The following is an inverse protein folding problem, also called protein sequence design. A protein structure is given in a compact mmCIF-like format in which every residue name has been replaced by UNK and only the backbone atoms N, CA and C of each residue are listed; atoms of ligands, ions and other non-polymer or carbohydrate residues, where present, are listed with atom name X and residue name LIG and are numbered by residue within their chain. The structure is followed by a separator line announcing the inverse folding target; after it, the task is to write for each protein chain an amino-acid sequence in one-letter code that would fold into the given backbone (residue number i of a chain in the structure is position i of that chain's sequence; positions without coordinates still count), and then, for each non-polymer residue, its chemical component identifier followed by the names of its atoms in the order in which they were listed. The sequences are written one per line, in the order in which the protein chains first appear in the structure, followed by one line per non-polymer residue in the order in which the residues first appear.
data_IF_146541715332
#
_entry.id   IF_146541715332
#
_cell.length_a   1.000
_cell.length_b   1.000
_cell.length_c   1.000
_cell.angle_alpha   90.00
_cell.angle_beta   90.00
_cell.angle_gamma   90.00
#
_symmetry.space_group_name_H-M   'P 1'
#
loop_
_entity.id
_entity.type
_entity.pdbx_description
1 polymer ?
#
# COMPACT_ATOMS: atom_id res chain seq x y z
N UNK A 1 -24.21 58.08 -8.29
CA UNK A 1 -23.48 56.75 -8.45
C UNK A 1 -22.23 56.27 -8.06
N UNK A 2 -21.67 56.79 -7.05
CA UNK A 2 -20.28 56.68 -6.60
C UNK A 2 -20.21 55.68 -5.01
N UNK A 3 -21.78 54.97 -4.90
CA UNK A 3 -21.78 54.03 -3.37
C UNK A 3 -21.78 52.85 -3.85
N UNK A 4 -22.29 51.90 -4.92
CA UNK A 4 -21.91 50.80 -5.04
C UNK A 4 -20.50 50.20 -5.65
N UNK A 5 -19.88 51.02 -6.53
CA UNK A 5 -17.99 50.02 -6.41
C UNK A 5 -17.49 49.98 -5.15
N UNK A 6 -17.51 50.48 -4.48
CA UNK A 6 -16.82 50.54 -3.37
C UNK A 6 -17.44 49.68 -2.29
N UNK A 7 -18.39 49.25 -1.95
CA UNK A 7 -19.11 47.73 -1.35
C UNK A 7 -19.06 46.68 -2.38
N UNK A 8 -18.87 46.89 -3.82
CA UNK A 8 -18.00 45.71 -4.36
C UNK A 8 -16.72 45.02 -4.18
N UNK A 9 -16.19 46.35 -4.25
CA UNK A 9 -14.52 46.09 -3.72
C UNK A 9 -14.16 45.20 -2.11
N UNK A 10 -15.09 45.61 -1.43
CA UNK A 10 -14.75 45.27 -0.07
C UNK A 10 -15.35 44.02 0.19
N UNK A 11 -16.50 43.86 -0.78
CA UNK A 11 -16.64 42.19 -0.40
C UNK A 11 -16.15 41.20 -1.07
N UNK A 12 -15.35 41.81 -2.30
CA UNK A 12 -14.51 40.97 -3.31
C UNK A 12 -13.16 40.78 -2.15
N UNK A 13 -12.66 41.91 -1.60
CA UNK A 13 -11.66 41.64 -0.37
C UNK A 13 -11.55 40.85 0.71
N UNK A 14 -13.00 40.86 1.13
CA UNK A 14 -13.32 40.04 2.33
C UNK A 14 -13.47 38.46 2.18
N UNK A 15 -14.03 38.46 0.59
CA UNK A 15 -13.90 36.70 0.25
C UNK A 15 -12.29 36.63 -0.10
N UNK A 16 -11.67 37.24 -0.71
CA UNK A 16 -9.89 36.63 -0.79
C UNK A 16 -9.56 36.40 0.68
N UNK A 17 -9.84 37.31 1.87
CA UNK A 17 -9.14 37.09 2.60
C UNK A 17 -9.57 35.71 3.38
N UNK A 18 -10.54 35.38 3.41
CA UNK A 18 -11.39 34.57 4.14
C UNK A 18 -10.90 33.25 3.72
N UNK A 19 -10.48 32.96 1.75
CA UNK A 19 -10.02 31.53 1.45
C UNK A 19 -8.56 31.39 1.81
N UNK A 20 -8.14 32.93 2.91
CA UNK A 20 -6.40 32.48 2.82
C UNK A 20 -6.00 32.05 4.28
N UNK A 21 -7.35 31.80 4.51
CA UNK A 21 -7.11 31.20 5.88
C UNK A 21 -7.64 29.59 6.06
N UNK A 22 -7.53 28.98 5.42
CA UNK A 22 -7.32 27.76 5.29
C UNK A 22 -6.30 26.49 6.08
N UNK A 23 -5.96 26.64 7.25
CA UNK A 23 -5.02 26.26 8.03
C UNK A 23 -4.60 25.01 7.30
N UNK A 24 -3.21 25.34 7.07
CA UNK A 24 -2.63 23.66 6.11
C UNK A 24 -3.08 22.89 7.29
N UNK A 25 -3.72 21.75 6.70
CA UNK A 25 -4.02 20.34 7.44
C UNK A 25 -3.09 19.22 7.09
N UNK A 26 -2.10 19.89 8.71
CA UNK A 26 -1.08 18.89 8.60
C UNK A 26 -1.58 17.13 8.24
N UNK A 27 -0.55 17.21 7.49
CA UNK A 27 -0.58 15.68 7.21
C UNK A 27 -0.10 14.79 8.27
N UNK A 28 -0.84 13.07 7.84
CA UNK A 28 -0.63 12.32 8.92
C UNK A 28 1.17 11.82 8.67
N UNK A 29 1.50 12.02 9.90
CA UNK A 29 2.69 11.57 10.23
C UNK A 29 2.94 10.03 9.69
N UNK A 30 3.43 9.62 8.38
CA UNK A 30 3.49 8.69 7.99
C UNK A 30 4.59 7.67 8.40
N UNK A 31 6.06 8.27 8.76
CA UNK A 31 7.07 7.58 9.54
C UNK A 31 6.31 6.66 10.35
N UNK A 32 5.78 7.24 11.37
CA UNK A 32 4.58 6.64 12.38
C UNK A 32 3.68 5.39 12.30
N UNK A 33 3.03 5.95 11.03
CA UNK A 33 1.53 5.13 10.50
C UNK A 33 2.93 3.32 9.60
N UNK A 34 3.74 4.17 9.30
CA UNK A 34 4.48 2.94 8.57
C UNK A 34 5.66 2.05 9.89
N UNK A 35 5.36 2.54 11.13
CA UNK A 35 6.59 2.14 12.18
C UNK A 35 5.94 1.22 12.86
N UNK A 36 4.44 2.00 13.48
CA UNK A 36 3.46 1.13 14.71
C UNK A 36 3.47 0.21 14.59
N UNK A 37 2.90 -0.75 15.72
CA UNK A 37 2.35 -2.08 15.61
C UNK A 37 0.37 -1.00 15.78
N UNK A 38 -0.36 -1.94 15.73
CA UNK A 38 -1.61 -1.98 15.46
C UNK A 38 -2.12 -0.77 14.42
N UNK A 39 -1.67 -0.74 12.99
CA UNK A 39 -1.88 0.40 11.88
C UNK A 39 -2.61 -0.81 10.87
N UNK A 40 -3.65 -0.40 10.64
CA UNK A 40 -4.29 -0.73 9.55
C UNK A 40 -3.49 -0.83 8.70
N UNK A 41 -3.08 -1.82 7.53
CA UNK A 41 -2.54 -1.78 5.78
C UNK A 41 -3.79 -2.18 5.18
N UNK A 42 -3.95 -1.46 4.34
CA UNK A 42 -4.94 -1.64 3.41
C UNK A 42 -4.36 -1.94 1.84
N UNK A 43 -4.78 -3.32 0.81
CA UNK A 43 -3.74 -3.17 -0.20
C UNK A 43 -5.08 -3.28 -1.27
N UNK A 44 -5.57 -2.36 -1.70
CA UNK A 44 -7.13 -2.10 -2.90
C UNK A 44 -6.18 -1.89 -4.15
N UNK A 45 -6.61 -3.01 -5.01
CA UNK A 45 -6.22 -2.83 -6.47
C UNK A 45 -7.25 -2.76 -7.46
N UNK A 46 -7.48 -2.28 -8.27
CA UNK A 46 -7.87 -1.95 -8.98
C UNK A 46 -8.04 -1.80 -10.66
N UNK A 47 -8.93 -2.45 -11.37
CA UNK A 47 -8.84 -2.53 -13.03
C UNK A 47 -9.16 -1.48 -13.50
N UNK A 48 -8.96 -0.76 -14.63
CA UNK A 48 -9.42 0.20 -15.99
C UNK A 48 -10.41 -0.29 -16.75
N UNK A 49 -11.45 0.16 -16.55
CA UNK A 49 -12.50 -0.56 -17.90
C UNK A 49 -12.14 -0.35 -19.38
N UNK A 50 -12.65 -0.77 -20.32
CA UNK A 50 -12.00 -0.75 -21.87
C UNK A 50 -12.98 0.96 -22.41
N UNK A 51 -13.39 1.39 -21.50
CA UNK A 51 -13.92 2.44 -21.89
C UNK A 51 -13.04 3.87 -21.43
N UNK A 52 -12.29 3.80 -20.55
CA UNK A 52 -11.72 4.44 -19.82
C UNK A 52 -10.42 5.10 -21.29
N UNK A 53 -9.90 4.13 -22.04
CA UNK A 53 -8.98 4.41 -23.12
C UNK A 53 -9.93 4.92 -24.41
N UNK A 54 -11.09 5.09 -24.25
CA UNK A 54 -11.98 5.98 -25.34
C UNK A 54 -12.11 7.19 -25.04
N UNK A 55 -12.05 7.32 -23.98
CA UNK A 55 -12.65 9.02 -23.63
C UNK A 55 -11.31 10.07 -24.56
N UNK A 56 -11.78 11.11 -24.49
CA UNK A 56 -10.70 12.39 -24.72
C UNK A 56 -9.78 12.42 -23.79
N UNK A 57 -8.54 12.78 -24.25
CA UNK A 57 -7.12 13.01 -22.83
C UNK A 57 -7.95 14.20 -22.68
N UNK A 58 -8.37 15.19 -22.13
CA UNK A 58 -8.66 16.67 -21.42
C UNK A 58 -9.83 15.41 -20.85
N UNK A 59 -10.10 14.73 -20.91
CA UNK A 59 -11.66 14.42 -19.51
C UNK A 59 -10.72 13.23 -18.79
N UNK A 60 -9.87 12.27 -19.68
CA UNK A 60 -9.02 11.87 -18.69
C UNK A 60 -7.81 12.69 -17.67
N UNK A 61 -7.57 13.81 -17.73
CA UNK A 61 -6.51 14.50 -16.97
C UNK A 61 -7.55 15.18 -16.21
N UNK A 62 -9.17 15.51 -16.68
CA UNK A 62 -9.85 15.95 -15.49
C UNK A 62 -10.06 15.43 -14.47
N UNK A 63 -10.63 14.30 -14.52
CA UNK A 63 -11.11 13.25 -14.03
C UNK A 63 -9.87 12.25 -12.70
N UNK A 64 -8.64 12.52 -13.82
CA UNK A 64 -7.25 12.66 -12.82
C UNK A 64 -7.29 12.86 -11.67
N UNK A 65 -7.41 14.86 -12.28
CA UNK A 65 -7.29 15.63 -11.36
C UNK A 65 -7.92 15.49 -9.92
N UNK A 66 -9.22 15.50 -10.05
CA UNK A 66 -10.36 14.83 -9.20
C UNK A 66 -9.57 13.49 -8.09
N UNK A 67 -9.19 12.69 -8.96
CA UNK A 67 -8.24 12.02 -8.09
C UNK A 67 -7.38 12.13 -7.22
N UNK A 68 -6.79 13.43 -7.62
CA UNK A 68 -5.80 13.80 -6.64
C UNK A 68 -6.18 14.71 -5.90
N UNK A 69 -7.34 15.45 -5.89
CA UNK A 69 -7.65 16.03 -4.97
C UNK A 69 -8.56 14.88 -3.74
N UNK A 70 -8.75 13.87 -4.33
CA UNK A 70 -9.58 13.08 -3.10
C UNK A 70 -8.21 12.03 -2.34
N UNK A 71 -7.41 12.07 -2.94
CA UNK A 71 -6.00 11.62 -1.86
C UNK A 71 -5.33 12.76 -1.10
N UNK A 72 -5.47 14.02 -1.48
CA UNK A 72 -4.79 15.42 -0.49
C UNK A 72 -5.83 15.44 0.14
N UNK A 73 -7.12 15.04 0.10
CA UNK A 73 -8.25 15.55 1.33
C UNK A 73 -7.78 14.38 2.17
N UNK A 74 -7.57 13.34 2.16
CA UNK A 74 -7.86 12.26 3.02
C UNK A 74 -6.30 12.13 3.89
N UNK A 75 -5.04 13.08 3.42
CA UNK A 75 -3.76 13.25 3.89
C UNK A 75 -3.43 13.15 5.30
N UNK A 76 -4.48 13.74 5.77
CA UNK A 76 -4.27 14.21 7.45
C UNK A 76 -4.59 12.88 8.16
N UNK A 77 -5.44 11.81 7.76
CA UNK A 77 -5.85 10.71 8.28
C UNK A 77 -5.20 9.34 7.91
N UNK A 78 -4.58 9.30 6.55
CA UNK A 78 -4.15 8.26 5.86
C UNK A 78 -2.79 8.39 5.07
N UNK A 79 -1.78 7.41 5.24
CA UNK A 79 -0.77 7.72 4.44
C UNK A 79 -1.08 6.56 2.76
N UNK A 80 -1.04 7.00 1.92
CA UNK A 80 -1.79 6.52 0.93
C UNK A 80 -0.20 6.47 -0.32
N UNK A 81 -0.30 5.65 -0.69
CA UNK A 81 0.73 4.94 -1.85
C UNK A 81 0.40 4.59 -2.65
N UNK A 82 0.43 5.34 -3.94
CA UNK A 82 -0.04 4.52 -5.40
C UNK A 82 1.25 3.85 -6.22
N UNK A 83 1.11 2.61 -6.45
CA UNK A 83 1.53 1.54 -7.55
C UNK A 83 0.91 1.07 -8.93
N UNK A 84 1.70 1.48 -9.70
CA UNK A 84 1.42 1.45 -11.39
C UNK A 84 1.58 0.14 -11.60
N UNK A 85 0.60 -1.03 -11.59
CA UNK A 85 0.83 -2.11 -11.83
C UNK A 85 0.34 -2.64 -13.73
N UNK A 86 0.18 -1.47 -13.90
CA UNK A 86 -0.48 -1.97 -15.68
C UNK A 86 0.44 -2.29 -16.62
N UNK A 87 0.72 -3.07 -17.62
CA UNK A 87 1.95 -3.78 -18.53
C UNK A 87 2.68 -4.52 -17.36
N UNK A 88 2.57 -4.79 -16.27
CA UNK A 88 3.25 -5.32 -15.42
C UNK A 88 2.37 -6.66 -14.70
N UNK A 89 1.13 -6.27 -14.80
CA UNK A 89 0.38 -7.34 -13.70
C UNK A 89 -1.04 -7.45 -14.84
N UNK A 90 -0.82 -8.96 -14.75
CA UNK A 90 -2.45 -9.10 -15.84
C UNK A 90 -3.81 -8.93 -14.85
N UNK A 91 -3.36 -8.93 -13.63
CA UNK A 91 -4.77 -8.93 -12.58
C UNK A 91 -4.85 -7.45 -12.47
N UNK A 92 -4.46 -6.22 -12.34
CA UNK A 92 -5.00 -4.87 -11.78
C UNK A 92 -3.79 -3.77 -12.21
N UNK A 93 -4.32 -2.86 -13.16
CA UNK A 93 -3.90 -1.89 -13.50
C UNK A 93 -3.38 -0.38 -12.12
N UNK A 94 -4.03 -0.54 -10.89
CA UNK A 94 -3.86 0.35 -10.45
C UNK A 94 -3.67 -0.57 -8.38
N UNK A 95 -2.67 0.01 -7.72
CA UNK A 95 -2.85 -0.76 -6.28
C UNK A 95 -2.69 0.60 -5.32
N UNK A 96 -3.65 0.68 -4.29
CA UNK A 96 -3.06 2.21 -3.19
C UNK A 96 -3.05 0.83 -2.04
N UNK A 97 -1.79 1.62 -1.54
CA UNK A 97 -1.38 0.68 -0.20
C UNK A 97 -1.75 1.92 0.62
N UNK A 98 -2.88 1.63 1.28
CA UNK A 98 -3.20 2.75 2.78
C UNK A 98 -2.98 2.07 3.79
N UNK A 99 -2.33 3.08 4.75
CA UNK A 99 -2.35 3.09 6.20
C UNK A 99 -3.21 3.66 6.94
N UNK A 100 -3.57 3.33 8.26
CA UNK A 100 -4.65 3.92 8.87
C UNK A 100 -4.83 3.82 10.84
N UNK A 101 -5.03 4.33 11.29
CA UNK A 101 -5.11 3.91 12.73
C UNK A 101 -6.55 3.44 12.96
N UNK A 102 -7.32 3.95 12.05
CA UNK A 102 -8.50 3.22 11.69
C UNK A 102 -9.35 2.79 10.78
N UNK A 103 -9.34 1.94 10.36
CA UNK A 103 -10.13 1.06 9.27
C UNK A 103 -11.08 1.79 8.75
N UNK A 104 -12.42 2.40 9.24
CA UNK A 104 -13.08 3.59 8.51
C UNK A 104 -12.54 4.85 7.74
N UNK A 105 -11.76 4.80 8.40
CA UNK A 105 -11.05 6.31 7.39
C UNK A 105 -10.68 5.62 5.84
N UNK A 106 -9.97 4.50 6.02
CA UNK A 106 -9.69 4.20 4.57
C UNK A 106 -10.93 3.80 4.09
N UNK A 107 -12.27 3.03 4.35
CA UNK A 107 -13.41 2.66 3.55
C UNK A 107 -14.02 4.29 3.31
N UNK A 108 -14.14 5.39 3.93
CA UNK A 108 -14.09 6.47 3.23
C UNK A 108 -13.70 7.21 2.66
N UNK A 109 -12.05 7.02 2.32
CA UNK A 109 -11.35 7.45 1.07
C UNK A 109 -11.53 6.50 -0.04
N UNK A 110 -12.00 4.65 -0.22
CA UNK A 110 -12.65 3.94 -0.94
C UNK A 110 -13.93 4.63 -1.65
N UNK A 111 -14.45 4.71 -0.74
CA UNK A 111 -15.87 5.38 -1.42
C UNK A 111 -16.10 6.74 -1.96
N UNK A 112 -14.96 7.34 -1.46
CA UNK A 112 -14.42 9.02 -2.27
C UNK A 112 -14.21 8.75 -4.01
N UNK A 113 -13.22 7.87 -3.67
CA UNK A 113 -12.76 7.32 -5.14
C UNK A 113 -13.68 6.33 -5.99
N UNK A 114 -14.19 5.66 -5.46
CA UNK A 114 -15.33 4.51 -6.41
C UNK A 114 -16.18 5.69 -6.56
N UNK A 115 -16.94 6.80 -5.72
CA UNK A 115 -18.20 7.78 -5.89
C UNK A 115 -18.22 8.71 -6.72
N UNK A 116 -16.61 9.15 -7.21
CA UNK A 116 -15.91 9.83 -8.12
C UNK A 116 -16.05 9.53 -10.16
N UNK A 117 -16.19 10.90 -10.60
CA UNK A 117 -16.21 10.03 -11.87
C UNK A 117 -15.34 9.28 -12.48
N UNK A 118 -13.68 9.75 -12.14
CA UNK A 118 -12.85 8.14 -12.55
C UNK A 118 -13.00 6.86 -11.60
N UNK A 119 -13.49 6.86 -10.22
CA UNK A 119 -14.13 5.69 -10.06
C UNK A 119 -15.00 4.66 -10.75
N UNK A 120 -15.35 5.31 -11.59
CA UNK A 120 -17.03 4.76 -12.05
C UNK A 120 -15.97 3.45 -13.45
N UNK A 121 -14.89 4.30 -13.93
CA UNK A 121 -13.93 3.66 -14.78
C UNK A 121 -12.78 2.44 -13.67
N UNK A 122 -13.29 2.20 -12.50
CA UNK A 122 -12.33 1.15 -11.87
C UNK A 122 -13.22 0.05 -11.57
N UNK A 123 -12.90 -0.85 -11.55
CA UNK A 123 -13.29 -2.42 -11.24
C UNK A 123 -12.07 -2.48 -10.31
N UNK A 124 -12.94 -3.17 -9.42
CA UNK A 124 -12.19 -4.16 -8.10
C UNK A 124 -11.89 -5.21 -7.92
N UNK A 125 -10.57 -4.90 -8.56
CA UNK A 125 -9.50 -6.82 -9.06
C UNK A 125 -9.26 -7.52 -7.52
N UNK A 126 -9.09 -6.50 -6.52
CA UNK A 126 -8.75 -7.19 -4.78
C UNK A 126 -8.95 -6.04 -3.75
N UNK A 127 -9.33 -6.54 -2.45
CA UNK A 127 -8.87 -5.05 -1.00
C UNK A 127 -8.67 -6.35 0.05
N UNK A 128 -7.47 -6.23 0.36
CA UNK A 128 -6.98 -7.13 1.09
C UNK A 128 -6.76 -5.76 2.55
N UNK A 129 -6.95 -6.52 3.95
CA UNK A 129 -6.51 -5.69 4.85
C UNK A 129 -5.58 -6.44 5.62
N UNK A 130 -5.44 -5.67 6.20
CA UNK A 130 -4.05 -6.33 7.10
C UNK A 130 -4.31 -5.65 8.89
N UNK A 131 -3.43 -5.53 9.46
CA UNK A 131 -2.70 -4.76 10.76
C UNK A 131 -1.13 -5.39 11.12
N UNK A 132 -0.66 -4.05 11.47
CA UNK A 132 0.81 -4.15 11.81
C UNK A 132 1.02 -4.76 13.26
N UNK A 133 1.87 -5.34 13.22
CA UNK A 133 2.45 -5.98 14.95
C UNK A 133 3.50 -6.40 15.23
N UNK A 134 3.71 -6.41 16.03
CA UNK A 134 5.42 -6.69 16.55
C UNK A 134 5.56 -8.59 16.29
N UNK A 135 6.48 -8.66 15.93
CA UNK A 135 6.82 -10.13 15.40
C UNK A 135 6.73 -11.12 17.26
N UNK A 136 6.26 -11.56 16.71
CA UNK A 136 6.07 -12.57 18.50
C UNK A 136 7.24 -13.36 18.42
N UNK A 137 8.06 -13.83 17.60
CA UNK A 137 8.73 -14.81 17.41
C UNK A 137 10.51 -14.65 17.38
N UNK A 138 10.22 -13.20 17.19
CA UNK A 138 12.17 -12.65 17.50
C UNK A 138 12.72 -12.69 18.66
N UNK A 139 12.13 -12.35 19.61
CA UNK A 139 12.51 -12.27 20.99
C UNK A 139 13.16 -13.40 21.30
N UNK A 140 12.93 -14.60 20.80
CA UNK A 140 13.40 -16.05 20.87
C UNK A 140 14.50 -16.73 20.36
N UNK A 141 14.58 -15.43 19.04
CA UNK A 141 15.60 -16.42 18.24
C UNK A 141 17.15 -15.74 18.84
N UNK A 142 18.14 -16.79 17.78
CA UNK A 142 19.29 -16.57 18.07
C UNK A 142 19.68 -15.10 18.11
N UNK A 143 20.53 -13.99 18.79
CA UNK A 143 21.24 -12.74 18.46
C UNK A 143 22.11 -12.74 17.35
N UNK A 144 22.45 -13.64 16.54
CA UNK A 144 22.81 -12.94 15.38
C UNK A 144 21.84 -12.82 14.72
N UNK A 145 20.85 -13.77 14.46
CA UNK A 145 19.44 -13.74 13.39
C UNK A 145 19.04 -12.15 13.91
N UNK A 146 18.74 -11.90 15.20
CA UNK A 146 18.13 -10.68 15.22
C UNK A 146 19.03 -9.51 14.97
N UNK A 147 20.48 -9.33 14.74
CA UNK A 147 21.10 -8.85 14.78
C UNK A 147 21.05 -8.68 13.28
N UNK A 148 21.15 -9.90 12.49
CA UNK A 148 20.59 -9.85 11.06
C UNK A 148 18.88 -8.51 10.26
N UNK A 149 18.10 -9.00 10.97
CA UNK A 149 16.62 -8.98 10.84
C UNK A 149 16.92 -7.01 10.93
N UNK A 150 18.07 -6.66 12.20
CA UNK A 150 17.70 -4.91 11.93
C UNK A 150 18.95 -4.21 10.94
N UNK A 151 19.62 -5.02 10.07
CA UNK A 151 20.40 -4.97 8.87
C UNK A 151 19.59 -3.96 7.93
N UNK A 152 20.26 -2.49 8.39
CA UNK A 152 19.63 -1.24 7.20
C UNK A 152 19.29 -1.95 5.79
N UNK A 153 18.37 -1.60 5.07
CA UNK A 153 18.04 -1.60 3.65
C UNK A 153 19.17 -1.00 2.93
N UNK A 154 19.61 -1.12 1.89
CA UNK A 154 20.70 -0.27 0.74
C UNK A 154 20.46 0.90 0.48
N UNK A 155 20.60 1.97 0.53
CA UNK A 155 19.96 3.30 -0.12
C UNK A 155 19.44 3.35 -1.35
N UNK A 156 19.05 4.26 -1.54
CA UNK A 156 18.33 4.44 -3.46
C UNK A 156 17.32 4.07 -3.45
N UNK A 157 16.46 4.25 -4.82
CA UNK A 157 15.31 4.56 -4.97
C UNK A 157 14.93 2.57 -5.15
N UNK A 158 13.99 1.99 -4.38
CA UNK A 158 13.15 0.69 -4.82
C UNK A 158 12.44 1.13 -6.00
N UNK A 159 12.27 0.48 -7.24
CA UNK A 159 11.32 1.24 -7.76
C UNK A 159 10.41 -0.08 -7.73
N UNK A 160 10.52 -1.26 -7.88
CA UNK A 160 9.71 -2.33 -8.12
C UNK A 160 8.38 -2.84 -6.54
N UNK A 161 7.47 -2.36 -6.65
CA UNK A 161 6.44 -3.09 -5.65
C UNK A 161 5.75 -4.41 -5.71
N UNK A 162 6.08 -5.58 -4.62
CA UNK A 162 5.37 -6.55 -4.86
C UNK A 162 4.50 -7.09 -3.43
N UNK A 163 3.26 -7.43 -3.91
CA UNK A 163 2.02 -7.68 -2.69
C UNK A 163 2.03 -9.41 -3.07
N UNK A 164 2.32 -9.93 -2.01
CA UNK A 164 1.85 -11.83 -1.74
C UNK A 164 0.90 -11.69 -1.10
N UNK A 165 -0.67 -11.72 -0.79
CA UNK A 165 -1.25 -12.32 -0.07
C UNK A 165 -1.05 -14.28 0.62
N UNK A 166 -1.19 -14.08 1.40
CA UNK A 166 -0.97 -15.46 1.96
C UNK A 166 -1.79 -16.58 2.80
N UNK A 167 -2.15 -17.19 2.86
CA UNK A 167 -3.50 -18.41 3.79
C UNK A 167 -2.61 -19.44 4.24
N UNK A 168 -2.44 -19.47 5.86
CA UNK A 168 -1.97 -21.06 6.15
C UNK A 168 -3.15 -22.20 5.77
N UNK A 169 -2.59 -23.25 6.40
CA UNK A 169 -3.42 -24.72 6.74
C UNK A 169 -3.94 -24.42 7.82
N UNK A 170 -5.24 -25.40 8.47
CA UNK A 170 -5.06 -25.65 9.46
C UNK A 170 -4.47 -26.25 10.49
N UNK A 171 -3.36 -26.90 9.78
CA UNK A 171 -2.24 -27.70 10.24
C UNK A 171 -1.24 -26.29 11.25
N UNK A 172 -1.09 -25.55 10.57
CA UNK A 172 -0.10 -24.34 10.62
C UNK A 172 -0.32 -24.34 12.05
N UNK A 173 -2.18 -23.55 12.12
CA UNK A 173 -2.26 -23.50 13.48
C UNK A 173 -2.53 -24.05 14.55
N UNK A 174 -2.63 -25.56 13.86
CA UNK A 174 -2.58 -26.72 15.27
C UNK A 174 -1.22 -27.24 15.68
N UNK A 175 0.27 -26.39 15.24
CA UNK A 175 1.31 -26.60 15.40
C UNK A 175 1.57 -26.18 17.12
N UNK A 176 2.35 -26.93 17.91
CA UNK A 176 2.76 -25.90 19.06
C UNK A 176 3.29 -24.64 18.76
N UNK A 177 3.75 -23.77 19.75
CA UNK A 177 4.40 -22.66 19.57
C UNK A 177 5.91 -22.81 19.80
N UNK A 178 6.15 -23.32 19.85
CA UNK A 178 7.81 -24.08 19.69
C UNK A 178 8.06 -24.24 18.20
N UNK A 179 6.82 -25.26 17.75
CA UNK A 179 7.25 -25.75 16.46
C UNK A 179 7.09 -24.88 15.65
N UNK A 180 6.55 -23.65 15.82
CA UNK A 180 6.43 -22.66 14.71
C UNK A 180 7.24 -21.45 15.07
N UNK A 181 7.66 -21.94 16.30
CA UNK A 181 9.25 -20.65 15.91
C UNK A 181 10.30 -21.39 15.62
N UNK A 182 10.60 -22.57 15.60
CA UNK A 182 11.84 -23.16 15.10
C UNK A 182 11.33 -22.77 13.59
N UNK A 183 10.35 -22.88 13.23
CA UNK A 183 9.92 -22.78 11.19
C UNK A 183 10.20 -21.78 10.80
N UNK A 184 9.73 -20.30 11.91
CA UNK A 184 9.92 -19.20 11.17
C UNK A 184 11.27 -18.82 11.96
N UNK A 185 12.26 -19.17 12.43
CA UNK A 185 13.79 -18.90 12.71
C UNK A 185 13.97 -19.38 11.27
N UNK A 186 13.93 -20.57 10.81
CA UNK A 186 14.60 -21.43 9.23
C UNK A 186 14.21 -20.05 8.47
N UNK A 187 12.76 -19.51 8.77
CA UNK A 187 12.24 -19.08 7.00
C UNK A 187 12.95 -17.83 7.36
N UNK A 188 13.87 -16.94 8.66
CA UNK A 188 14.27 -15.51 8.85
C UNK A 188 15.68 -16.06 8.59
N UNK A 189 16.33 -17.01 8.83
CA UNK A 189 17.87 -17.39 8.59
C UNK A 189 17.48 -17.36 6.81
N UNK A 190 16.79 -18.26 6.37
CA UNK A 190 16.88 -18.20 4.36
C UNK A 190 16.74 -17.07 3.97
N UNK A 191 16.14 -15.80 4.51
CA UNK A 191 15.66 -15.04 3.86
C UNK A 191 16.71 -13.53 4.34
N UNK A 192 17.69 -13.77 5.44
CA UNK A 192 18.92 -12.95 5.84
C UNK A 192 19.77 -12.46 4.40
N UNK A 193 20.10 -13.20 3.39
CA UNK A 193 20.78 -12.76 2.54
C UNK A 193 20.44 -11.73 1.94
N UNK A 194 18.94 -11.61 1.82
CA UNK A 194 18.51 -10.91 0.86
C UNK A 194 17.82 -9.39 1.73
N UNK A 195 18.24 -9.09 3.17
CA UNK A 195 17.60 -8.09 3.84
C UNK A 195 17.82 -6.87 3.67
N UNK A 196 18.94 -6.30 2.94
CA UNK A 196 19.76 -5.31 2.48
C UNK A 196 18.96 -4.70 0.72
N UNK A 197 18.79 -5.89 0.14
CA UNK A 197 17.94 -5.33 -1.15
C UNK A 197 16.96 -5.27 -1.43
N UNK A 198 15.83 -6.43 -0.24
CA UNK A 198 14.71 -6.40 -0.31
C UNK A 198 14.34 -6.10 0.93
N UNK A 199 13.83 -4.82 1.17
CA UNK A 199 12.51 -3.88 1.89
C UNK A 199 11.44 -5.30 2.17
N UNK A 200 11.02 -5.53 3.26
CA UNK A 200 9.89 -6.13 3.70
C UNK A 200 8.53 -5.80 4.50
N UNK A 201 7.38 -5.72 4.58
CA UNK A 201 6.89 -5.84 5.72
C UNK A 201 5.63 -6.33 5.66
N UNK A 202 5.23 -7.16 6.84
CA UNK A 202 4.40 -8.20 6.86
C UNK A 202 2.86 -7.13 7.85
N UNK A 203 1.84 -7.84 7.34
CA UNK A 203 0.73 -7.29 7.56
C UNK A 203 -0.12 -8.57 8.01
N UNK A 204 -0.97 -8.99 8.84
CA UNK A 204 -1.57 -9.86 9.99
C UNK A 204 -3.35 -9.38 9.32
N UNK A 205 -3.55 -10.75 8.58
CA UNK A 205 -5.11 -10.52 7.87
C UNK A 205 -5.79 -11.35 8.51
N UNK A 206 -5.62 -12.12 9.39
CA UNK A 206 -6.68 -13.58 10.32
C UNK A 206 -7.72 -13.13 10.67
N UNK A 207 -9.35 -13.13 10.46
CA UNK A 207 -10.27 -12.49 10.92
C UNK A 207 -10.59 -11.40 9.89
N UNK A 208 -9.64 -10.46 9.27
CA UNK A 208 -10.33 -8.90 8.96
C UNK A 208 -9.92 -9.28 7.22
N UNK A 209 -10.18 -10.39 7.32
CA UNK A 209 -9.59 -11.15 5.47
C UNK A 209 -9.62 -12.49 5.51
N UNK A 210 -10.01 -13.17 4.12
CA UNK A 210 -9.66 -14.17 3.96
C UNK A 210 -8.29 -14.71 3.85
N UNK A 211 -7.34 -14.27 4.41
CA UNK A 211 -5.96 -13.91 4.57
C UNK A 211 -5.44 -14.57 5.79
N UNK A 212 -4.17 -14.98 6.15
CA UNK A 212 -3.39 -15.06 7.61
C UNK A 212 -2.56 -13.85 7.30
N UNK A 213 -1.92 -13.70 6.38
CA UNK A 213 -0.78 -12.40 6.06
C UNK A 213 -0.81 -11.92 4.68
N UNK A 214 -0.64 -11.07 4.46
CA UNK A 214 0.52 -10.11 3.74
C UNK A 214 1.68 -9.39 3.52
N UNK A 215 2.12 -10.21 2.47
CA UNK A 215 3.26 -9.57 2.67
C UNK A 215 3.70 -8.66 1.30
N UNK A 216 4.57 -7.53 1.65
CA UNK A 216 4.64 -6.36 1.01
C UNK A 216 6.15 -6.42 1.07
N UNK A 217 6.99 -6.14 -0.42
CA UNK A 217 8.47 -5.98 -0.42
C UNK A 217 9.08 -4.99 -1.29
N UNK A 218 9.48 -4.31 -1.55
CA UNK A 218 10.31 -3.14 -2.27
C UNK A 218 11.34 -3.24 -2.57
N UNK A 219 11.85 -3.45 -4.04
CA UNK A 219 13.41 -3.88 -4.19
C UNK A 219 13.79 -2.69 -5.77
N UNK A 220 15.05 -2.96 -5.56
CA UNK A 220 15.36 -2.38 -7.02
C UNK A 220 16.28 -3.72 -7.73
N UNK A 221 16.30 -4.59 -7.42
CA UNK A 221 16.89 -5.66 -7.38
C UNK A 221 15.71 -7.43 -7.51
N UNK A 222 15.04 -7.40 -8.55
CA UNK A 222 14.17 -8.69 -9.21
C UNK A 222 14.56 -10.10 -8.73
N UNK A 223 16.37 -10.04 -8.96
CA UNK A 223 16.55 -11.44 -9.06
C UNK A 223 16.69 -11.70 -7.35
N UNK A 224 17.01 -10.96 -6.93
CA UNK A 224 17.17 -11.02 -5.68
C UNK A 224 16.04 -11.32 -4.52
N UNK A 225 14.74 -10.79 -5.17
CA UNK A 225 13.52 -10.98 -5.12
C UNK A 225 12.85 -12.49 -4.87
N UNK A 226 13.31 -13.16 -6.74
CA UNK A 226 13.35 -13.94 -7.04
C UNK A 226 13.98 -14.96 -6.43
N UNK A 227 15.18 -15.07 -6.16
CA UNK A 227 15.77 -15.97 -5.18
C UNK A 227 15.52 -16.10 -3.93
N UNK A 228 15.26 -14.84 -3.09
CA UNK A 228 14.53 -14.92 -1.95
C UNK A 228 13.21 -15.63 -1.58
N UNK A 229 12.11 -15.71 -2.98
CA UNK A 229 11.17 -16.58 -3.18
C UNK A 229 11.73 -18.09 -3.41
N UNK A 230 12.48 -18.47 -4.18
CA UNK A 230 13.07 -19.71 -4.39
C UNK A 230 13.66 -20.19 -2.66
N UNK A 231 14.52 -19.20 -2.05
CA UNK A 231 14.85 -19.70 -0.90
C UNK A 231 13.67 -20.30 0.34
N UNK A 232 12.74 -19.31 0.22
CA UNK A 232 11.68 -19.75 1.54
C UNK A 232 10.38 -20.82 0.66
N UNK A 233 10.56 -21.07 -0.41
CA UNK A 233 9.95 -22.37 -0.91
C UNK A 233 10.50 -23.56 -0.65
N UNK A 234 11.71 -23.68 -0.07
CA UNK A 234 12.22 -24.45 0.67
C UNK A 234 13.06 -25.02 1.83
N UNK A 235 12.10 -23.94 2.73
CA UNK A 235 11.83 -24.20 4.57
C UNK A 235 10.47 -24.69 4.72
N UNK A 236 10.90 -25.82 6.03
CA UNK A 236 9.84 -26.29 6.23
C UNK A 236 8.43 -25.36 6.44
N UNK A 237 8.15 -24.36 6.67
CA UNK A 237 7.36 -23.77 6.90
C UNK A 237 6.39 -23.54 5.60
N UNK A 238 7.01 -23.71 4.67
CA UNK A 238 5.87 -23.36 3.13
C UNK A 238 5.45 -24.35 3.04
N UNK A 239 4.92 -25.58 3.07
CA UNK A 239 4.47 -26.54 2.76
C UNK A 239 2.84 -25.84 3.59
N UNK A 240 3.14 -25.12 4.54
CA UNK A 240 1.78 -24.63 5.21
C UNK A 240 0.84 -23.99 4.53
N UNK A 241 1.05 -23.25 3.41
CA UNK A 241 0.94 -22.40 2.93
C UNK A 241 -0.74 -23.05 1.95
N UNK A 242 -1.65 -22.80 2.22
CA UNK A 242 -2.42 -23.24 1.04
C UNK A 242 -2.74 -22.27 0.06
N UNK A 243 -2.46 -21.09 0.11
CA UNK A 243 -2.34 -20.11 -1.05
C UNK A 243 -1.16 -18.91 -0.29
N UNK A 244 0.12 -18.83 -1.46
CA UNK A 244 0.98 -18.31 -1.70
C UNK A 244 1.22 -17.26 -2.92
N UNK A 245 0.39 -15.95 -2.82
CA UNK A 245 0.17 -15.42 -4.18
C UNK A 245 -1.04 -15.71 -4.83
N UNK A 246 -1.72 -15.61 -5.70
CA UNK A 246 -2.92 -15.57 -6.25
C UNK A 246 -3.81 -14.87 -6.46
N UNK A 247 -3.82 -13.73 -6.85
CA UNK A 247 -2.89 -13.20 -7.67
C UNK A 247 -1.25 -12.63 -6.57
N UNK A 248 -0.55 -13.07 -6.94
CA UNK A 248 1.04 -12.26 -6.76
C UNK A 248 0.46 -10.48 -8.05
N UNK A 249 0.71 -9.58 -7.29
CA UNK A 249 0.85 -8.52 -7.60
C UNK A 249 2.43 -7.48 -7.78
N UNK A 250 2.68 -7.58 -8.92
CA UNK A 250 4.13 -6.33 -9.07
C UNK A 250 3.26 -5.54 -9.94
N UNK A 251 4.27 -4.06 -9.28
CA UNK A 251 3.91 -2.97 -10.09
C UNK A 251 4.78 -1.93 -10.10
N UNK A 252 5.31 -1.21 -10.47
CA UNK A 252 6.50 0.29 -10.18
C UNK A 252 6.15 1.67 -9.10
N UNK A 253 6.87 1.45 -8.25
CA UNK A 253 6.85 2.98 -7.48
C UNK A 253 6.93 4.32 -8.32
N UNK A 254 5.95 5.06 -8.43
CA UNK A 254 5.81 6.56 -9.48
C UNK A 254 5.04 7.27 -8.32
N UNK A 255 5.51 8.53 -8.44
CA UNK A 255 4.83 9.75 -8.08
C UNK A 255 3.44 9.62 -8.42
N UNK A 256 2.23 10.33 -7.56
CA UNK A 256 0.79 10.47 -7.84
C UNK A 256 0.98 11.21 -9.03
N UNK A 257 1.69 12.53 -9.80
CA UNK A 257 1.90 12.83 -10.74
C UNK A 257 2.07 12.17 -11.79
N UNK A 258 3.60 11.21 -11.99
CA UNK A 258 3.51 10.46 -13.28
C UNK A 258 2.48 9.54 -13.18
N UNK A 259 1.95 8.81 -12.21
CA UNK A 259 0.69 7.35 -12.71
C UNK A 259 -0.60 8.52 -13.49
N UNK A 260 -0.69 9.89 -13.26
CA UNK A 260 -1.40 10.31 -13.46
C UNK A 260 -1.44 10.78 -15.28
N UNK A 261 -0.24 11.31 -15.35
CA UNK A 261 0.41 11.51 -16.51
C UNK A 261 0.47 10.49 -17.47
N UNK A 262 0.61 8.76 -16.96
CA UNK A 262 0.24 7.91 -17.65
C UNK A 262 -0.51 7.41 -17.94
N UNK A 263 -1.28 7.68 -17.01
CA UNK A 263 -3.08 6.95 -17.66
C UNK A 263 -3.77 8.33 -18.33
N UNK A 264 -3.28 9.35 -18.65
CA UNK A 264 -4.05 10.35 -19.38
C UNK A 264 -3.90 9.87 -20.67
N UNK A 265 -2.34 9.22 -21.35
CA UNK A 265 -2.28 9.13 -22.52
C UNK A 265 -3.06 7.77 -22.83
#
# INVERSE_FOLDING_TARGET
MRSSSAIFMRLVVLVLIVLAMVPAVEAADRDKLLSEPGVYGTFAAFRLDADWGKQDQSLRIAQLTVLKGVVEQHREKLAIDLYLLRGLSGHADLLFRIHATELRETQQFLLGLQGGLFGKHLTTAAIMHGLTKKANYVPGFPDQVKADLKTPSEPGPKPYAIVIPIRKSADWWGLDQDKRAAMMQEHTEASAPYIKTVKRKLYHSSGLDDLDFITYFETSKLEDFHSLILALEKVKEFPYNRRFGHPTLIGTVKSLDEIIEILAQ
#
